data_IF_790371260408
#
_entry.id   IF_790371260408
#
_cell.length_a   1.000
_cell.length_b   1.000
_cell.length_c   1.000
_cell.angle_alpha   90.00
_cell.angle_beta   90.00
_cell.angle_gamma   90.00
#
_symmetry.space_group_name_H-M   'P 1'
#
loop_
_entity.id
_entity.type
_entity.pdbx_description
1 polymer ?
#
# COMPACT_ATOMS: atom_id res chain seq x y z
N UNK A 1 -32.46 -16.63 33.34
CA UNK A 1 -31.16 -16.17 33.53
C UNK A 1 -30.62 -16.90 31.95
N UNK A 2 -31.48 -18.46 32.05
CA UNK A 2 -30.54 -19.46 30.68
C UNK A 2 -30.95 -18.43 29.33
N UNK A 3 -31.79 -17.84 29.17
CA UNK A 3 -32.29 -17.46 27.83
C UNK A 3 -31.92 -15.87 27.34
N UNK A 4 -31.05 -15.60 28.28
CA UNK A 4 -30.31 -14.45 28.35
C UNK A 4 -28.73 -14.74 27.98
N UNK A 5 -28.55 -15.87 28.25
CA UNK A 5 -26.94 -16.82 27.93
C UNK A 5 -26.90 -17.27 26.64
N UNK A 6 -28.07 -17.76 26.47
CA UNK A 6 -28.23 -18.32 24.40
C UNK A 6 -28.86 -17.20 23.54
N UNK A 7 -29.53 -16.47 23.88
CA UNK A 7 -28.96 -15.02 23.28
C UNK A 7 -27.90 -14.06 22.72
N UNK A 8 -26.74 -13.81 23.98
CA UNK A 8 -25.56 -13.59 24.07
C UNK A 8 -24.56 -14.15 22.78
N UNK A 9 -24.69 -15.20 23.26
CA UNK A 9 -23.87 -16.36 21.99
C UNK A 9 -24.07 -16.37 20.67
N UNK A 10 -25.70 -16.43 20.26
CA UNK A 10 -25.97 -16.26 19.17
C UNK A 10 -25.68 -15.02 18.45
N UNK A 11 -25.93 -13.74 18.91
CA UNK A 11 -25.54 -12.57 18.47
C UNK A 11 -23.73 -12.29 18.49
N UNK A 12 -22.91 -13.07 19.35
CA UNK A 12 -21.76 -13.02 18.94
C UNK A 12 -20.83 -13.62 17.94
N UNK A 13 -21.82 -14.81 17.57
CA UNK A 13 -21.85 -15.81 16.26
C UNK A 13 -21.81 -14.85 14.99
N UNK A 14 -22.74 -13.84 14.79
CA UNK A 14 -23.22 -13.06 13.82
C UNK A 14 -21.93 -12.39 13.54
N UNK A 15 -21.35 -12.01 14.33
CA UNK A 15 -20.13 -10.72 14.49
C UNK A 15 -19.00 -11.61 13.68
N UNK A 16 -19.05 -13.02 13.49
CA UNK A 16 -17.70 -13.06 12.45
C UNK A 16 -17.48 -13.22 11.18
N UNK A 17 -17.35 -11.64 10.69
CA UNK A 17 -17.07 -11.58 9.47
C UNK A 17 -16.54 -11.79 9.10
N UNK A 18 -16.76 -12.91 7.81
CA UNK A 18 -15.40 -13.50 6.54
C UNK A 18 -14.87 -12.70 6.02
N UNK A 19 -13.63 -12.62 6.20
CA UNK A 19 -12.34 -12.19 5.63
C UNK A 19 -12.37 -12.46 4.09
N UNK A 20 -12.91 -11.89 2.93
CA UNK A 20 -13.05 -12.16 1.99
C UNK A 20 -11.84 -11.81 1.51
N UNK A 21 -10.85 -12.76 0.93
CA UNK A 21 -9.95 -12.95 0.07
C UNK A 21 -9.95 -13.65 -0.75
N UNK A 22 -9.27 -12.98 -1.96
CA UNK A 22 -9.45 -13.15 -3.20
C UNK A 22 -9.36 -15.14 -3.66
N UNK A 23 -10.02 -15.33 -4.55
CA UNK A 23 -9.78 -17.03 -4.37
C UNK A 23 -8.09 -17.20 -4.82
N UNK A 24 -7.83 -18.41 -4.78
CA UNK A 24 -6.20 -18.66 -4.45
C UNK A 24 -5.64 -18.44 -6.24
N UNK A 25 -4.73 -17.75 -6.36
CA UNK A 25 -4.25 -18.12 -7.19
C UNK A 25 -3.24 -19.06 -7.53
N UNK A 26 -3.00 -19.82 -8.28
CA UNK A 26 -2.07 -20.83 -9.29
C UNK A 26 -1.17 -20.13 -9.32
N UNK A 27 -0.08 -19.53 -8.61
CA UNK A 27 1.06 -18.75 -9.34
C UNK A 27 2.10 -18.50 -8.15
N UNK A 28 3.10 -18.64 -8.02
CA UNK A 28 4.00 -18.38 -6.88
C UNK A 28 5.13 -17.09 -7.04
N UNK A 29 4.60 -15.86 -8.00
CA UNK A 29 5.49 -14.61 -8.56
C UNK A 29 5.99 -15.08 -10.11
N UNK A 30 6.29 -13.80 -11.03
CA UNK A 30 6.70 -14.33 -12.31
C UNK A 30 7.17 -12.82 -12.43
N UNK A 31 8.46 -13.00 -12.40
CA UNK A 31 9.70 -11.81 -12.83
C UNK A 31 9.25 -11.37 -14.65
N UNK A 32 9.51 -10.22 -15.28
CA UNK A 32 8.87 -10.30 -16.15
C UNK A 32 10.54 -10.20 -16.64
N UNK A 33 11.08 -11.08 -17.73
CA UNK A 33 11.50 -11.68 -19.07
C UNK A 33 11.67 -9.99 -20.41
N UNK A 34 12.28 -9.02 -19.80
CA UNK A 34 11.98 -7.93 -20.75
C UNK A 34 12.79 -8.03 -21.92
N UNK A 35 13.91 -8.91 -22.12
CA UNK A 35 14.72 -9.37 -23.38
C UNK A 35 14.18 -10.14 -24.39
N UNK A 36 13.55 -11.06 -24.04
CA UNK A 36 11.88 -11.81 -24.57
C UNK A 36 11.48 -11.57 -25.93
N UNK A 37 11.41 -11.71 -27.00
CA UNK A 37 10.78 -10.94 -28.32
C UNK A 37 9.42 -11.70 -28.39
N UNK A 38 8.78 -12.58 -27.64
CA UNK A 38 7.48 -12.77 -27.28
C UNK A 38 6.70 -12.08 -27.08
N UNK A 39 5.14 -11.56 -27.59
CA UNK A 39 4.23 -10.99 -27.70
C UNK A 39 2.98 -11.56 -26.71
N UNK A 40 2.74 -11.28 -25.37
CA UNK A 40 1.70 -12.01 -24.76
C UNK A 40 0.72 -10.28 -24.27
N UNK A 41 -0.18 -11.01 -23.33
CA UNK A 41 -0.68 -9.63 -22.91
C UNK A 41 -0.15 -9.80 -21.26
N UNK A 42 1.21 -8.89 -21.66
CA UNK A 42 2.18 -8.61 -20.45
C UNK A 42 3.34 -8.88 -20.79
N UNK A 43 3.83 -9.29 -20.14
CA UNK A 43 6.07 -9.67 -20.06
C UNK A 43 5.48 -11.64 -20.25
N UNK A 44 6.53 -12.20 -20.31
CA UNK A 44 6.91 -13.29 -20.35
C UNK A 44 8.00 -14.04 -18.74
N UNK A 45 7.57 -14.50 -18.69
CA UNK A 45 8.53 -14.40 -17.56
C UNK A 45 9.67 -15.36 -17.39
N UNK A 46 10.87 -14.43 -16.69
CA UNK A 46 12.18 -14.88 -16.93
C UNK A 46 12.02 -16.54 -16.51
N UNK A 47 12.92 -17.45 -16.83
CA UNK A 47 12.99 -19.20 -16.76
C UNK A 47 13.64 -19.36 -15.61
N UNK A 48 14.14 -18.39 -14.92
CA UNK A 48 15.31 -18.36 -13.46
C UNK A 48 14.89 -17.08 -12.80
N UNK A 49 13.96 -16.63 -11.89
CA UNK A 49 14.57 -15.76 -11.07
C UNK A 49 15.65 -15.89 -9.79
N UNK A 50 16.01 -14.43 -9.96
CA UNK A 50 17.19 -14.96 -8.66
C UNK A 50 16.85 -14.19 -7.62
N UNK A 51 17.56 -14.40 -6.18
CA UNK A 51 17.21 -13.27 -5.60
C UNK A 51 17.32 -11.63 -5.79
N UNK A 52 18.72 -11.35 -6.26
CA UNK A 52 18.97 -10.41 -7.37
C UNK A 52 17.83 -9.72 -8.00
N UNK A 53 17.16 -10.34 -8.57
CA UNK A 53 15.83 -9.94 -8.96
C UNK A 53 14.67 -9.30 -8.28
N UNK A 54 15.08 -9.02 -6.93
CA UNK A 54 13.96 -9.08 -6.26
C UNK A 54 14.43 -7.76 -5.31
N UNK A 55 15.88 -7.35 -4.80
CA UNK A 55 16.57 -6.89 -3.99
C UNK A 55 17.28 -5.90 -4.17
N UNK A 56 17.10 -4.71 -3.13
CA UNK A 56 18.23 -3.54 -3.07
C UNK A 56 18.82 -3.26 -1.52
N UNK A 57 20.30 -2.63 -1.61
CA UNK A 57 20.93 -2.07 -0.08
C UNK A 57 19.96 -1.41 0.46
N UNK A 58 19.13 -1.55 1.11
CA UNK A 58 18.51 -0.73 2.47
C UNK A 58 17.56 0.34 1.92
N UNK A 59 16.24 -0.34 2.81
CA UNK A 59 15.23 0.15 2.65
C UNK A 59 14.37 0.70 3.73
N UNK A 60 14.21 1.76 4.13
CA UNK A 60 13.16 2.21 5.51
C UNK A 60 11.90 1.95 5.09
N UNK A 61 11.10 1.25 5.62
CA UNK A 61 9.67 1.46 5.63
C UNK A 61 9.13 0.82 6.74
N UNK A 62 7.60 1.46 6.84
CA UNK A 62 7.24 1.49 8.33
C UNK A 62 5.38 2.06 7.50
N UNK A 63 4.73 1.32 8.53
CA UNK A 63 3.37 1.86 8.64
C UNK A 63 2.88 2.25 10.27
N UNK A 64 1.29 3.36 9.83
CA UNK A 64 1.06 3.75 11.01
C UNK A 64 -0.31 3.10 11.33
N UNK A 65 -0.09 2.32 13.07
CA UNK A 65 -1.43 1.97 13.69
C UNK A 65 -2.79 2.77 13.50
N UNK A 66 -4.32 2.40 14.22
CA UNK A 66 -4.94 2.97 14.10
C UNK A 66 -4.82 3.71 15.65
N UNK A 67 -4.09 3.92 16.40
CA UNK A 67 -3.78 4.30 17.23
C UNK A 67 -2.69 4.97 17.50
N UNK A 68 -2.53 5.86 15.51
CA UNK A 68 -1.37 6.37 15.46
C UNK A 68 -0.04 5.99 16.02
N UNK A 69 0.31 4.85 16.25
CA UNK A 69 1.83 4.46 16.48
C UNK A 69 2.17 4.01 15.45
N UNK A 70 3.84 4.56 15.06
CA UNK A 70 4.76 3.94 14.01
C UNK A 70 5.16 2.76 14.17
N UNK A 71 5.06 1.62 13.27
CA UNK A 71 6.20 0.78 13.44
C UNK A 71 6.92 0.72 12.00
N UNK A 72 8.14 0.77 12.15
CA UNK A 72 9.27 0.87 11.16
C UNK A 72 10.34 0.42 11.32
N UNK A 73 11.31 -0.84 10.08
CA UNK A 73 12.13 -0.82 10.10
C UNK A 73 13.10 -0.76 8.97
N UNK A 74 14.13 -0.51 9.16
CA UNK A 74 15.09 -0.63 7.68
C UNK A 74 15.51 -1.97 7.34
N UNK A 75 15.21 -2.60 6.18
CA UNK A 75 14.90 -3.81 5.38
C UNK A 75 16.24 -4.28 4.77
N UNK A 76 16.84 -4.84 4.62
CA UNK A 76 18.02 -5.25 3.91
C UNK A 76 17.39 -7.11 3.11
N UNK A 77 18.49 -6.54 2.46
CA UNK A 77 18.23 -7.66 1.21
C UNK A 77 17.98 -9.30 1.75
N UNK A 78 17.10 -9.99 1.28
CA UNK A 78 16.19 -11.19 1.98
C UNK A 78 15.09 -10.81 3.43
N UNK A 79 15.13 -9.73 3.66
CA UNK A 79 13.93 -9.52 4.63
C UNK A 79 13.10 -9.30 4.11
N UNK A 80 11.75 -9.76 4.88
CA UNK A 80 10.21 -9.40 4.70
C UNK A 80 10.07 -8.19 5.78
N UNK A 81 8.85 -7.56 4.65
CA UNK A 81 8.20 -6.52 6.08
C UNK A 81 6.83 -6.68 5.67
N UNK A 82 5.54 -6.72 6.97
CA UNK A 82 4.14 -6.90 6.39
C UNK A 82 4.03 -5.87 6.36
N UNK A 83 3.07 -5.11 5.94
CA UNK A 83 2.28 -4.26 6.36
C UNK A 83 1.11 -4.69 6.07
N UNK A 84 -0.17 -4.60 7.11
CA UNK A 84 -1.49 -4.48 7.42
C UNK A 84 -2.33 -3.81 6.67
N UNK A 85 -3.83 -4.41 5.91
CA UNK A 85 -4.46 -4.05 5.06
C UNK A 85 -4.75 -2.80 5.45
N UNK A 86 -5.03 -1.44 4.57
CA UNK A 86 -5.36 -0.59 4.75
C UNK A 86 -5.49 0.33 5.77
N UNK A 87 -3.75 0.16 6.26
CA UNK A 87 -3.24 1.13 7.12
C UNK A 87 -2.44 1.81 6.21
N UNK A 88 -2.33 2.93 6.66
CA UNK A 88 -0.88 4.17 5.85
C UNK A 88 0.37 3.50 6.37
N UNK A 89 1.07 4.14 4.99
CA UNK A 89 2.59 3.18 5.19
C UNK A 89 3.10 4.14 4.06
N UNK A 90 4.71 3.40 4.33
CA UNK A 90 5.50 4.38 3.41
C UNK A 90 7.07 3.30 3.11
N UNK A 91 7.67 3.70 2.07
CA UNK A 91 8.68 3.51 1.94
C UNK A 91 9.74 4.21 0.97
N UNK A 92 10.97 4.61 1.99
CA UNK A 92 12.11 5.42 1.82
C UNK A 92 13.04 4.86 1.19
N UNK A 93 13.84 4.70 -0.26
CA UNK A 93 15.15 4.37 -0.13
C UNK A 93 16.44 5.24 0.90
N UNK A 94 17.19 5.07 1.48
CA UNK A 94 18.21 5.65 2.64
C UNK A 94 19.44 5.59 2.01
N UNK A 95 19.76 4.55 0.91
CA UNK A 95 21.03 4.53 0.25
C UNK A 95 21.17 5.08 -0.56
N UNK A 96 22.74 5.27 -0.93
CA UNK A 96 23.37 5.88 -2.01
C UNK A 96 23.06 5.20 -3.57
N UNK A 97 22.56 3.61 -3.31
CA UNK A 97 22.52 3.15 -4.80
C UNK A 97 20.82 3.17 -5.05
N UNK A 98 20.42 3.27 -6.24
CA UNK A 98 18.95 2.59 -6.51
C UNK A 98 18.27 1.15 -5.75
N UNK A 99 17.13 1.60 -5.57
CA UNK A 99 16.56 0.55 -4.34
C UNK A 99 14.79 -0.29 -5.02
N UNK A 100 14.83 -1.41 -4.91
CA UNK A 100 13.88 -2.26 -5.77
C UNK A 100 13.53 -3.30 -4.65
N UNK A 101 12.18 -3.39 -4.33
CA UNK A 101 11.22 -4.38 -3.72
C UNK A 101 9.86 -5.21 -4.08
N UNK A 102 9.90 -6.02 -3.74
CA UNK A 102 8.47 -7.05 -4.43
C UNK A 102 7.78 -6.64 -3.67
N UNK A 103 6.39 -6.21 -3.95
CA UNK A 103 5.13 -6.10 -3.38
C UNK A 103 3.74 -6.87 -3.53
N UNK A 104 4.34 -7.96 -2.50
CA UNK A 104 2.87 -8.69 -2.68
C UNK A 104 1.36 -8.47 -2.59
N UNK A 105 0.39 -8.84 -2.76
CA UNK A 105 -1.13 -8.18 -2.51
C UNK A 105 -2.02 -9.37 -2.20
N UNK A 106 -2.84 -9.88 -1.20
CA UNK A 106 -3.81 -10.86 -1.29
C UNK A 106 -5.01 -10.31 -1.83
N UNK A 107 -4.90 -9.69 -3.00
CA UNK A 107 -5.86 -9.29 -3.60
C UNK A 107 -5.48 -9.14 -4.95
N UNK A 108 -6.55 -9.33 -6.23
CA UNK A 108 -5.85 -9.34 -7.65
C UNK A 108 -6.14 -7.30 -7.81
N UNK A 109 -7.23 -7.09 -7.23
CA UNK A 109 -7.50 -5.45 -7.26
C UNK A 109 -7.23 -4.71 -5.70
N UNK A 110 -5.50 -4.61 -5.65
CA UNK A 110 -5.68 -4.01 -4.09
C UNK A 110 -5.32 -2.53 -3.79
N UNK A 111 -5.37 -2.17 -5.18
CA UNK A 111 -5.18 -0.50 -5.31
C UNK A 111 -4.23 -0.03 -4.79
N UNK A 112 -3.93 1.58 -5.33
CA UNK A 112 -3.22 2.50 -4.91
C UNK A 112 -3.96 3.92 -4.32
N UNK A 113 -3.27 4.09 -3.16
CA UNK A 113 -4.07 5.90 -2.82
C UNK A 113 -2.53 6.26 -2.60
N UNK A 114 -2.33 7.49 -2.81
CA UNK A 114 -1.23 8.20 -2.57
C UNK A 114 -1.67 9.24 -1.84
N UNK A 115 -1.19 9.97 -0.57
CA UNK A 115 -2.02 10.77 0.66
C UNK A 115 -1.95 12.08 -0.12
N UNK A 116 -0.92 12.37 -0.33
CA UNK A 116 -0.54 13.54 -1.07
C UNK A 116 -1.65 13.54 -2.41
N UNK A 117 -0.96 12.67 -3.06
CA UNK A 117 -2.26 13.21 -4.56
C UNK A 117 -3.28 13.24 -4.30
N UNK A 118 -3.70 12.24 -3.49
CA UNK A 118 -5.54 12.05 -2.74
C UNK A 118 -6.00 13.50 -2.70
N UNK A 119 -5.41 14.01 -1.26
CA UNK A 119 -5.68 15.22 -0.57
C UNK A 119 -5.40 16.79 -1.59
N UNK A 120 -4.63 16.88 -2.58
CA UNK A 120 -3.83 17.95 -2.87
C UNK A 120 -4.31 17.81 -4.59
N UNK A 121 -4.19 16.97 -5.09
CA UNK A 121 -4.22 16.60 -6.43
C UNK A 121 -5.03 15.59 -6.98
N UNK A 122 -6.31 15.68 -6.21
CA UNK A 122 -7.69 14.97 -6.80
C UNK A 122 -8.35 15.89 -7.94
N UNK A 123 -9.28 15.17 -8.89
CA UNK A 123 -9.82 15.71 -9.86
C UNK A 123 -11.39 15.28 -9.86
N UNK A 124 -12.41 15.89 -9.13
CA UNK A 124 -12.34 17.19 -8.89
C UNK A 124 -11.62 17.80 -7.63
N UNK A 125 -11.06 18.59 -7.28
CA UNK A 125 -10.42 19.33 -6.00
C UNK A 125 -10.73 19.37 -4.92
N UNK A 126 -10.26 18.54 -3.78
CA UNK A 126 -10.84 18.97 -2.65
C UNK A 126 -10.83 20.33 -2.21
N UNK A 127 -12.07 21.12 -1.64
CA UNK A 127 -11.93 22.44 -1.52
C UNK A 127 -11.04 22.61 -0.34
N UNK A 128 -10.52 23.88 -0.51
CA UNK A 128 -9.54 24.98 0.22
C UNK A 128 -10.00 24.81 2.05
N UNK A 129 -11.70 25.54 1.88
CA UNK A 129 -12.30 25.41 3.24
C UNK A 129 -11.80 23.76 3.88
N UNK A 130 -11.86 22.44 3.45
CA UNK A 130 -11.53 21.44 4.03
C UNK A 130 -10.49 21.03 4.66
N UNK A 131 -9.28 21.63 3.64
CA UNK A 131 -7.95 21.47 3.72
C UNK A 131 -7.38 22.10 4.60
N UNK A 132 -7.71 23.42 5.05
CA UNK A 132 -7.31 24.64 5.72
C UNK A 132 -7.58 23.92 7.39
N UNK A 133 -8.78 23.74 7.32
CA UNK A 133 -9.79 23.15 8.96
C UNK A 133 -8.66 21.52 9.06
N UNK A 134 -8.75 20.87 8.09
CA UNK A 134 -8.26 19.69 8.43
C UNK A 134 -6.89 19.40 8.76
N UNK A 135 -6.33 20.42 8.36
CA UNK A 135 -4.42 20.27 8.41
C UNK A 135 -4.14 21.95 9.15
N UNK A 136 -5.15 22.87 9.81
CA UNK A 136 -5.14 24.26 10.72
C UNK A 136 -3.91 24.55 10.29
N UNK A 137 -3.90 25.40 8.43
CA UNK A 137 -3.34 25.38 7.94
C UNK A 137 -4.12 26.62 6.96
N UNK A 138 -3.15 28.04 6.68
CA UNK A 138 -3.79 29.26 5.60
C UNK A 138 -3.92 28.52 3.85
N UNK A 139 -5.03 29.40 3.49
CA UNK A 139 -5.34 29.13 2.33
C UNK A 139 -4.37 29.06 0.91
N UNK A 140 -2.63 30.13 1.56
CA UNK A 140 -1.60 30.03 0.84
C UNK A 140 -1.15 29.10 0.82
N UNK A 141 -0.72 28.60 1.66
CA UNK A 141 0.10 27.33 2.29
C UNK A 141 -0.91 26.05 1.33
N UNK A 142 -1.75 25.76 1.40
CA UNK A 142 -2.66 24.56 0.35
C UNK A 142 -2.66 24.95 -0.70
N UNK A 143 -2.74 26.27 -1.53
CA UNK A 143 -2.38 26.40 -2.53
C UNK A 143 -1.43 26.20 -3.05
N UNK A 144 0.31 26.52 -2.20
CA UNK A 144 1.40 25.88 -2.52
C UNK A 144 1.73 24.57 -2.68
N UNK A 145 0.72 23.73 -1.83
CA UNK A 145 0.52 22.50 -1.63
C UNK A 145 0.29 21.65 -2.67
N UNK A 146 -1.09 21.93 -3.16
CA UNK A 146 -1.68 21.53 -4.50
C UNK A 146 -0.82 22.32 -5.56
N UNK A 147 -0.36 23.15 -6.43
CA UNK A 147 0.45 23.56 -7.31
C UNK A 147 2.21 23.18 -7.28
N UNK A 148 2.45 22.26 -5.99
CA UNK A 148 3.66 21.24 -6.36
C UNK A 148 3.11 20.16 -6.83
N UNK A 149 1.96 19.52 -6.06
CA UNK A 149 1.51 18.75 -6.33
C UNK A 149 0.84 17.91 -7.86
N UNK A 150 0.50 19.10 -8.68
CA UNK A 150 -0.27 18.84 -9.83
C UNK A 150 0.29 18.47 -10.92
N UNK A 151 0.13 17.73 -11.69
CA UNK A 151 0.72 17.16 -12.61
C UNK A 151 1.13 17.60 -13.59
N UNK A 152 2.51 17.46 -13.50
CA UNK A 152 3.40 18.63 -14.78
C UNK A 152 2.70 18.10 -16.38
N UNK A 153 2.28 19.10 -16.72
CA UNK A 153 1.70 19.04 -18.49
C UNK A 153 3.23 18.50 -19.46
#
# INVERSE_FOLDING_TARGET
MAAFFTAFFVVCAMMVGTVVSDPDMLQDICVADLASGVKVNGFVCKANATADDFFSDILDVGFLTTANVLYSKTIKQGEIFTFPKGLVHFQKNNGNVPAAVIAAFNSQLPGTQSIAATLFAANPPVPNNVLTKAFMIGNKEVDKIKSRLAPKK
#
